data_IF_709760649410
#
_entry.id   IF_709760649410
#
_cell.length_a   1.000
_cell.length_b   1.000
_cell.length_c   1.000
_cell.angle_alpha   90.00
_cell.angle_beta   90.00
_cell.angle_gamma   90.00
#
_symmetry.space_group_name_H-M   'P 1'
#
loop_
_entity.id
_entity.type
_entity.pdbx_description
1 polymer ?
#
# COMPACT_ATOMS: atom_id res chain seq x y z
N UNK A 1 3.34 -18.43 -9.22
CA UNK A 1 2.18 -18.54 -9.00
C UNK A 1 2.03 -18.89 -7.35
N UNK A 2 0.98 -18.00 -6.77
CA UNK A 2 1.29 -17.96 -5.52
C UNK A 2 -0.20 -18.10 -4.98
N UNK A 3 -0.28 -19.17 -3.39
CA UNK A 3 -1.06 -19.29 -2.99
C UNK A 3 -1.56 -18.35 -1.70
N UNK A 4 -2.90 -17.84 -1.89
CA UNK A 4 -3.43 -16.87 -1.21
C UNK A 4 -3.28 -17.41 0.23
N UNK A 5 -2.79 -16.66 1.48
CA UNK A 5 -2.83 -17.13 3.36
C UNK A 5 -4.24 -16.30 3.74
N UNK A 6 -4.50 -15.34 3.16
CA UNK A 6 -5.59 -14.26 3.45
C UNK A 6 -5.98 -13.91 3.20
N UNK A 7 -7.60 -13.04 3.28
CA UNK A 7 -8.02 -12.33 2.83
C UNK A 7 -8.83 -11.54 3.74
N UNK A 8 -8.32 -10.45 4.41
CA UNK A 8 -9.06 -9.53 5.33
C UNK A 8 -9.91 -8.50 4.53
N UNK A 9 -10.74 -7.96 4.85
CA UNK A 9 -11.82 -7.32 4.93
C UNK A 9 -11.21 -6.15 5.75
N UNK A 10 -10.62 -5.13 5.41
CA UNK A 10 -10.95 -4.15 5.87
C UNK A 10 -12.20 -2.68 6.12
N UNK A 11 -12.74 -2.64 5.17
CA UNK A 11 -13.77 -1.78 5.12
C UNK A 11 -14.73 -2.26 3.84
N UNK A 12 -15.96 -1.80 3.28
CA UNK A 12 -16.54 -2.09 2.48
C UNK A 12 -16.31 -2.11 0.78
N UNK A 13 -15.49 -1.37 0.75
CA UNK A 13 -14.55 -0.97 -0.93
C UNK A 13 -12.88 -1.61 -0.51
N UNK A 14 -12.49 -2.22 0.49
CA UNK A 14 -11.28 -2.48 0.59
C UNK A 14 -10.75 -4.18 1.36
N UNK A 15 -10.49 -4.59 0.94
CA UNK A 15 -9.23 -5.72 0.84
C UNK A 15 -8.02 -5.59 1.27
N UNK A 16 -7.09 -5.94 1.94
CA UNK A 16 -6.07 -6.88 2.19
C UNK A 16 -5.94 -8.22 2.02
N UNK A 17 -5.16 -8.31 0.82
CA UNK A 17 -5.14 -10.35 0.41
C UNK A 17 -3.61 -10.18 0.71
N UNK A 18 -2.87 -11.73 1.42
CA UNK A 18 -1.86 -11.39 1.19
C UNK A 18 -1.81 -12.98 0.84
N UNK A 19 -0.59 -13.04 0.20
CA UNK A 19 -0.51 -14.48 -1.03
C UNK A 19 1.21 -14.79 -0.34
N UNK A 20 1.33 -15.85 -0.42
CA UNK A 20 2.71 -16.90 -0.10
C UNK A 20 2.72 -17.15 -1.17
N UNK A 21 4.42 -18.23 -1.17
CA UNK A 21 4.67 -19.31 -2.35
C UNK A 21 5.45 -20.44 -1.42
N UNK A 22 5.72 -21.53 -1.67
CA UNK A 22 6.29 -22.68 -1.45
C UNK A 22 7.98 -22.03 -1.37
N UNK A 23 8.58 -21.65 -2.59
CA UNK A 23 10.05 -21.20 -2.89
C UNK A 23 9.90 -19.38 -2.23
N UNK A 24 11.00 -19.23 -2.08
CA UNK A 24 10.96 -17.61 -1.84
C UNK A 24 10.29 -16.97 -2.35
N UNK A 25 9.57 -15.76 -1.78
CA UNK A 25 9.86 -14.35 -2.88
C UNK A 25 11.10 -13.85 -3.78
N UNK A 26 10.32 -13.59 -4.93
CA UNK A 26 11.51 -12.73 -5.62
C UNK A 26 11.84 -11.27 -4.59
N UNK A 27 13.06 -10.32 -4.98
CA UNK A 27 13.09 -8.84 -4.55
C UNK A 27 12.44 -9.03 -5.32
N UNK A 28 11.99 -7.43 -4.14
CA UNK A 28 10.45 -6.32 -4.73
C UNK A 28 11.29 -5.11 -4.25
N UNK A 29 10.76 -4.29 -4.65
CA UNK A 29 11.60 -2.38 -4.83
C UNK A 29 9.58 -1.79 -4.64
N UNK A 30 10.44 -1.15 -3.58
CA UNK A 30 8.93 -0.13 -2.84
C UNK A 30 8.59 0.80 -4.32
N UNK A 31 7.30 0.57 -4.86
CA UNK A 31 6.65 1.26 -5.88
C UNK A 31 6.54 0.11 -6.86
N UNK A 32 6.96 -0.97 -7.27
CA UNK A 32 6.41 -2.24 -7.68
C UNK A 32 5.35 -2.36 -7.50
N UNK A 33 4.69 -2.71 -8.63
CA UNK A 33 3.30 -4.03 -8.82
C UNK A 33 3.40 -4.99 -9.06
N UNK A 34 2.09 -5.77 -9.09
CA UNK A 34 1.71 -7.02 -9.59
C UNK A 34 0.79 -6.67 -10.71
N UNK A 35 0.51 -7.59 -11.58
CA UNK A 35 -0.33 -8.10 -12.55
C UNK A 35 -1.11 -9.44 -12.09
N UNK A 36 -2.48 -9.41 -11.41
CA UNK A 36 -3.16 -10.31 -11.02
C UNK A 36 -4.01 -10.60 -11.95
N UNK A 37 -4.24 -12.20 -12.18
CA UNK A 37 -5.27 -12.65 -13.50
C UNK A 37 -6.27 -13.24 -12.42
N UNK A 38 -7.80 -12.69 -12.84
CA UNK A 38 -9.20 -12.64 -12.24
C UNK A 38 -9.78 -14.13 -12.69
N UNK A 39 -9.31 -15.26 -12.20
CA UNK A 39 -10.14 -16.73 -12.52
C UNK A 39 -11.37 -16.70 -12.30
N UNK A 40 -12.22 -17.08 -13.41
CA UNK A 40 -13.91 -17.48 -13.25
C UNK A 40 -14.52 -15.77 -13.27
N UNK A 41 -14.24 -15.24 -13.95
CA UNK A 41 -14.58 -13.71 -14.14
C UNK A 41 -15.21 -14.22 -15.86
N UNK A 42 -16.61 -13.98 -15.99
CA UNK A 42 -16.72 -13.92 -17.47
C UNK A 42 -16.79 -12.28 -18.09
N UNK A 43 -16.46 -11.27 -17.28
CA UNK A 43 -16.38 -10.17 -17.49
C UNK A 43 -15.02 -9.06 -17.12
N UNK A 44 -14.21 -10.07 -16.98
CA UNK A 44 -12.97 -9.62 -16.70
C UNK A 44 -11.60 -10.33 -17.58
N UNK A 45 -11.26 -9.86 -18.30
CA UNK A 45 -10.40 -10.62 -19.56
C UNK A 45 -8.89 -10.21 -19.24
N UNK A 46 -8.39 -9.11 -18.53
CA UNK A 46 -7.03 -8.61 -18.51
C UNK A 46 -6.76 -8.85 -16.74
N UNK A 47 -5.35 -9.26 -16.64
CA UNK A 47 -4.76 -8.62 -15.10
C UNK A 47 -4.99 -7.45 -14.54
N UNK A 48 -5.13 -7.14 -13.68
CA UNK A 48 -5.70 -6.35 -12.91
C UNK A 48 -3.93 -5.75 -12.02
N UNK A 49 -3.45 -4.38 -12.28
CA UNK A 49 -2.39 -3.95 -11.86
C UNK A 49 -2.64 -3.77 -10.16
N UNK A 50 -1.55 -4.00 -8.92
CA UNK A 50 -2.00 -3.84 -8.11
C UNK A 50 -0.57 -3.74 -7.06
N UNK A 51 -0.71 -2.67 -6.91
CA UNK A 51 0.25 -2.10 -6.10
C UNK A 51 0.88 -3.24 -4.97
N UNK A 52 2.39 -3.30 -5.17
CA UNK A 52 2.61 -4.14 -3.95
C UNK A 52 2.73 -3.16 -2.64
N UNK A 53 1.97 -3.77 -1.94
CA UNK A 53 1.89 -2.73 -0.33
C UNK A 53 2.85 -3.21 0.76
N UNK A 54 3.23 -4.41 1.04
CA UNK A 54 4.27 -4.64 1.83
C UNK A 54 4.76 -6.37 1.42
N UNK A 55 6.05 -6.55 1.85
CA UNK A 55 6.36 -7.34 2.44
C UNK A 55 7.13 -8.46 3.20
N UNK A 56 6.58 -9.34 3.65
CA UNK A 56 7.31 -9.90 5.01
C UNK A 56 8.07 -10.89 4.45
N UNK A 57 9.35 -10.53 4.57
CA UNK A 57 10.11 -11.72 4.26
C UNK A 57 10.38 -12.75 5.52
N UNK A 58 9.93 -12.86 6.46
CA UNK A 58 10.11 -13.75 7.52
C UNK A 58 8.90 -14.66 7.37
N UNK A 59 7.83 -14.37 7.14
CA UNK A 59 6.37 -15.22 6.76
C UNK A 59 6.14 -15.47 5.18
N UNK A 60 7.30 -15.04 4.17
CA UNK A 60 7.72 -15.23 2.71
C UNK A 60 5.88 -15.16 2.28
N UNK A 61 5.44 -13.87 2.47
CA UNK A 61 3.92 -13.42 2.16
C UNK A 61 4.42 -11.69 1.16
N UNK A 62 3.66 -11.50 0.31
CA UNK A 62 3.51 -10.49 -0.52
C UNK A 62 2.01 -10.04 0.26
N UNK A 63 1.76 -8.48 0.04
CA UNK A 63 0.80 -8.00 0.48
C UNK A 63 -0.35 -7.43 -0.27
N UNK A 64 -1.46 -6.96 -0.72
CA UNK A 64 -1.94 -5.95 -1.64
C UNK A 64 -2.96 -5.76 -0.96
N UNK A 65 -3.36 -4.44 -0.91
CA UNK A 65 -4.49 -4.12 -0.22
C UNK A 65 -5.02 -2.92 -1.68
N UNK A 66 -6.10 -3.59 -1.93
CA UNK A 66 -7.53 -3.52 -2.99
C UNK A 66 -8.48 -2.74 -2.88
N UNK A 67 -8.72 -1.34 -3.40
CA UNK A 67 -10.21 -1.03 -3.44
C UNK A 67 -11.22 -1.46 -4.32
N UNK A 68 -12.51 -1.78 -4.31
CA UNK A 68 -13.09 -2.80 -4.94
C UNK A 68 -13.73 -1.60 -5.66
N UNK A 69 -13.15 -1.04 -6.84
CA UNK A 69 -13.93 -0.18 -8.10
C UNK A 69 -14.45 -1.09 -9.07
N UNK A 70 -14.10 -2.04 -9.53
CA UNK A 70 -15.13 -2.93 -10.63
C UNK A 70 -15.14 -4.29 -10.12
N UNK A 71 -15.72 -5.16 -11.21
CA UNK A 71 -15.96 -6.38 -11.15
C UNK A 71 -15.32 -7.16 -10.84
N UNK A 72 -13.83 -6.93 -11.58
CA UNK A 72 -12.02 -7.51 -11.63
C UNK A 72 -11.57 -7.93 -10.17
N UNK A 73 -11.98 -6.59 -9.22
CA UNK A 73 -11.35 -6.22 -8.13
C UNK A 73 -12.51 -7.04 -6.99
N UNK A 74 -13.84 -6.43 -7.28
CA UNK A 74 -14.76 -7.57 -6.54
C UNK A 74 -14.77 -8.77 -6.54
N UNK A 75 -14.49 -9.35 -7.72
CA UNK A 75 -14.35 -10.72 -7.90
C UNK A 75 -12.88 -11.47 -7.44
N UNK A 76 -12.15 -10.86 -7.15
CA UNK A 76 -10.44 -11.00 -6.70
C UNK A 76 -11.16 -10.70 -4.92
N UNK A 77 -11.80 -10.10 -4.56
CA UNK A 77 -11.67 -9.95 -3.61
C UNK A 77 -12.63 -11.39 -2.64
N UNK A 78 -13.15 -12.48 -3.74
CA UNK A 78 -13.88 -13.36 -3.34
C UNK A 78 -13.10 -14.78 -2.75
N UNK A 79 -11.86 -14.41 -2.98
CA UNK A 79 -10.62 -15.50 -3.13
C UNK A 79 -10.83 -15.81 -1.64
N UNK A 80 -10.45 -17.40 -1.55
CA UNK A 80 -10.55 -17.88 -0.42
C UNK A 80 -8.75 -18.14 0.55
N UNK A 81 -8.78 -18.50 1.46
CA UNK A 81 -7.42 -18.83 1.98
C UNK A 81 -7.35 -20.38 1.39
N UNK A 82 -6.46 -20.46 0.89
CA UNK A 82 -5.77 -21.56 0.09
C UNK A 82 -6.08 -21.77 -1.32
N UNK A 83 -6.74 -20.68 -1.73
CA UNK A 83 -7.24 -20.50 -3.11
C UNK A 83 -5.79 -20.31 -4.28
N UNK A 84 -5.66 -20.43 -4.99
CA UNK A 84 -4.07 -20.43 -5.56
C UNK A 84 -4.77 -19.19 -6.65
N UNK A 85 -3.73 -18.11 -6.78
CA UNK A 85 -3.48 -16.80 -7.57
C UNK A 85 -2.83 -16.96 -8.84
N UNK A 86 -2.85 -16.39 -9.72
CA UNK A 86 -2.07 -16.63 -10.77
C UNK A 86 -1.70 -14.91 -11.00
N UNK A 87 -0.62 -14.96 -10.21
CA UNK A 87 0.24 -13.30 -10.34
C UNK A 87 1.73 -13.69 -11.19
N UNK A 88 1.85 -12.27 -12.03
CA UNK A 88 3.07 -11.89 -12.67
C UNK A 88 3.81 -10.67 -11.66
N UNK A 89 4.69 -10.69 -11.04
CA UNK A 89 5.72 -9.98 -10.48
C UNK A 89 6.96 -10.30 -10.58
N UNK A 90 7.57 -9.26 -9.60
CA UNK A 90 7.14 -7.69 -9.45
C UNK A 90 7.33 -7.33 -10.86
N UNK A 91 6.72 -6.20 -11.13
CA UNK A 91 6.55 -5.32 -12.63
C UNK A 91 6.87 -4.00 -12.15
N UNK A 92 7.46 -3.27 -13.08
CA UNK A 92 7.68 -1.84 -13.06
C UNK A 92 9.10 -1.31 -12.23
N UNK A 93 9.04 -0.22 -12.03
CA UNK A 93 10.36 0.47 -11.22
C UNK A 93 9.74 1.12 -9.75
N UNK A 94 10.66 0.85 -9.02
CA UNK A 94 10.86 1.12 -7.65
C UNK A 94 10.91 2.57 -7.67
N UNK A 95 10.79 3.40 -6.64
CA UNK A 95 10.77 4.78 -6.21
C UNK A 95 12.28 4.65 -5.90
N UNK A 96 12.83 5.79 -6.01
CA UNK A 96 14.00 6.19 -6.16
C UNK A 96 14.27 6.49 -4.49
N UNK A 97 15.40 5.87 -4.14
CA UNK A 97 15.80 5.92 -2.71
C UNK A 97 16.81 6.97 -2.47
N UNK A 98 16.97 7.59 -1.17
CA UNK A 98 18.17 8.80 -0.76
C UNK A 98 19.29 7.61 -0.77
N UNK A 99 20.21 8.67 -1.70
CA UNK A 99 21.68 8.24 -1.50
C UNK A 99 22.43 8.37 -0.29
N UNK A 100 21.97 9.62 0.40
CA UNK A 100 22.47 10.08 2.17
C UNK A 100 21.52 9.90 2.95
N UNK A 101 21.38 9.25 3.57
CA UNK A 101 20.41 8.68 4.50
C UNK A 101 20.39 9.16 6.20
N UNK A 102 21.50 9.68 6.24
CA UNK A 102 21.95 10.45 7.48
C UNK A 102 20.99 11.58 8.18
N UNK A 103 20.01 11.17 8.80
CA UNK A 103 19.02 12.82 9.29
C UNK A 103 18.23 12.76 8.36
N UNK A 104 17.55 11.73 7.40
CA UNK A 104 16.62 12.72 6.33
C UNK A 104 15.33 12.07 6.85
N UNK A 105 14.64 13.11 7.01
CA UNK A 105 12.82 13.20 7.05
C UNK A 105 12.28 13.33 6.07
N UNK A 106 11.84 11.63 5.30
CA UNK A 106 11.05 12.14 4.09
C UNK A 106 9.45 12.02 4.22
N UNK A 107 8.40 12.77 3.66
CA UNK A 107 7.20 13.36 3.70
C UNK A 107 6.64 12.17 2.49
N UNK A 108 5.49 10.90 2.94
CA UNK A 108 5.47 10.25 2.35
C UNK A 108 3.80 10.47 2.27
N UNK A 109 3.33 10.56 1.08
CA UNK A 109 1.59 11.47 0.98
C UNK A 109 1.28 10.12 0.01
N UNK A 110 -0.15 9.71 0.48
CA UNK A 110 -1.03 8.96 0.05
C UNK A 110 -2.45 9.34 0.10
N UNK A 111 -3.41 9.75 -1.08
CA UNK A 111 -4.47 9.54 -1.04
C UNK A 111 -5.56 8.43 -1.31
N UNK A 112 -6.27 7.63 -0.68
CA UNK A 112 -7.29 6.82 -0.71
C UNK A 112 -6.36 5.38 -0.93
N UNK A 113 -6.35 4.61 -1.93
CA UNK A 113 -5.83 3.40 -2.20
C UNK A 113 -3.96 3.57 -2.53
N UNK A 114 -4.10 4.98 -2.98
CA UNK A 114 -2.45 5.37 -3.22
C UNK A 114 -1.47 5.16 -1.96
N UNK A 115 -2.20 5.07 -0.45
CA UNK A 115 -1.20 4.51 0.47
C UNK A 115 -0.78 3.24 0.39
N UNK A 116 -1.26 2.49 -0.43
CA UNK A 116 -0.67 1.01 -0.47
C UNK A 116 0.89 1.06 -0.61
N UNK A 117 1.64 1.71 -1.72
CA UNK A 117 2.97 1.40 -1.81
C UNK A 117 3.50 2.87 -1.02
N UNK A 118 2.79 2.97 -0.09
CA UNK A 118 3.80 3.94 0.80
C UNK A 118 4.17 3.39 2.44
N UNK A 119 3.60 2.62 2.71
CA UNK A 119 3.84 1.42 3.66
C UNK A 119 5.21 0.19 3.16
N UNK A 120 5.24 -0.17 2.47
CA UNK A 120 6.80 -0.62 1.97
C UNK A 120 7.94 0.03 1.89
N UNK A 121 7.74 1.51 1.14
CA UNK A 121 8.09 2.18 1.38
C UNK A 121 8.93 2.75 2.32
N UNK A 122 8.11 2.84 3.34
CA UNK A 122 8.18 3.29 4.86
C UNK A 122 9.15 2.76 5.49
N UNK A 123 8.55 1.07 5.22
CA UNK A 123 9.38 0.08 6.42
C UNK A 123 11.04 0.14 5.64
N UNK A 124 11.23 0.73 3.95
CA UNK A 124 12.89 -0.41 3.41
C UNK A 124 13.51 1.35 4.09
N UNK A 125 12.69 2.81 3.85
CA UNK A 125 13.57 3.80 4.48
C UNK A 125 13.74 4.02 5.93
N UNK A 126 13.13 3.31 6.88
CA UNK A 126 13.24 3.22 8.28
C UNK A 126 14.52 2.20 8.91
N UNK A 127 14.80 1.28 7.69
CA UNK A 127 16.01 0.34 7.45
C UNK A 127 16.84 0.56 7.02
N UNK A 128 17.27 1.98 6.48
CA UNK A 128 18.31 2.73 6.10
C UNK A 128 18.62 3.79 6.81
N UNK A 129 17.78 3.99 7.91
CA UNK A 129 17.76 5.00 8.63
C UNK A 129 17.65 6.34 9.26
N UNK A 130 16.46 6.23 7.98
CA UNK A 130 15.60 7.46 7.62
C UNK A 130 14.86 7.60 9.35
N UNK A 131 13.85 8.78 8.71
CA UNK A 131 12.55 9.34 9.75
C UNK A 131 11.04 9.83 8.99
N UNK A 132 11.08 8.36 8.47
CA UNK A 132 9.91 8.64 7.39
C UNK A 132 8.59 9.38 8.37
N UNK A 133 8.07 10.57 7.82
CA UNK A 133 6.69 10.72 8.13
C UNK A 133 5.28 10.58 6.60
N UNK A 134 4.26 10.38 7.38
CA UNK A 134 3.08 9.91 6.21
C UNK A 134 2.08 11.11 6.71
N UNK A 135 1.48 11.61 5.61
CA UNK A 135 0.02 12.20 5.10
C UNK A 135 -1.00 11.65 4.26
N UNK A 136 -1.58 10.90 5.16
CA UNK A 136 -2.67 9.93 4.63
C UNK A 136 -3.94 10.63 4.59
N UNK A 137 -4.64 10.53 3.48
CA UNK A 137 -5.53 11.02 2.61
C UNK A 137 -7.10 10.38 2.82
N UNK A 138 -8.26 10.10 3.01
CA UNK A 138 -9.03 9.42 2.73
C UNK A 138 -10.52 10.42 3.01
N UNK A 139 -11.85 9.79 2.11
CA UNK A 139 -13.30 10.37 2.42
C UNK A 139 -13.47 10.64 4.10
N UNK A 140 -13.39 9.48 4.36
CA UNK A 140 -13.87 9.80 6.02
C UNK A 140 -12.63 8.46 6.78
N UNK A 141 -12.95 8.82 7.85
CA UNK A 141 -12.18 7.96 9.04
C UNK A 141 -12.09 6.82 8.66
N UNK A 142 -13.16 6.10 8.21
CA UNK A 142 -13.40 4.72 7.69
C UNK A 142 -12.14 4.57 6.84
N UNK A 143 -12.28 4.67 5.77
CA UNK A 143 -11.47 5.04 5.11
C UNK A 143 -9.69 5.12 4.96
N UNK A 144 -9.16 5.70 6.13
CA UNK A 144 -7.88 5.64 6.41
C UNK A 144 -7.57 4.28 7.06
N UNK A 145 -6.55 3.34 6.19
CA UNK A 145 -6.14 1.74 6.29
C UNK A 145 -4.92 1.86 6.61
N UNK A 146 -4.44 0.69 7.58
CA UNK A 146 -3.68 -0.16 8.10
C UNK A 146 -2.99 1.72 9.20
N UNK A 147 -3.28 2.02 9.54
CA UNK A 147 -3.06 3.27 10.67
C UNK A 147 -1.55 2.75 11.37
N UNK A 148 -2.15 1.92 12.18
CA UNK A 148 -1.08 1.00 12.88
C UNK A 148 -0.11 0.79 12.91
N UNK A 149 0.03 0.49 11.10
CA UNK A 149 1.07 -0.12 10.57
C UNK A 149 2.30 1.35 10.22
N UNK A 150 1.42 2.35 9.86
CA UNK A 150 2.14 3.78 9.28
C UNK A 150 2.55 3.99 11.33
N UNK A 151 1.85 3.88 12.07
CA UNK A 151 2.16 4.41 13.14
C UNK A 151 3.46 3.85 13.61
N UNK A 152 3.86 2.37 13.53
CA UNK A 152 5.12 1.63 13.62
C UNK A 152 6.11 2.60 12.87
N UNK A 153 6.18 3.09 11.94
CA UNK A 153 7.13 3.10 11.25
C UNK A 153 7.78 4.85 11.54
N UNK A 154 6.68 5.65 11.47
CA UNK A 154 6.64 6.70 12.03
C UNK A 154 5.71 8.22 11.75
N UNK A 155 5.72 9.08 11.85
CA UNK A 155 4.67 10.25 12.39
C UNK A 155 3.67 10.19 11.05
N UNK A 156 2.67 10.06 11.92
CA UNK A 156 1.33 9.88 10.83
C UNK A 156 0.39 11.14 11.00
N UNK A 157 0.41 11.89 9.91
CA UNK A 157 -0.41 13.16 9.52
C UNK A 157 -1.99 12.64 8.94
N UNK A 158 -2.97 12.67 8.77
CA UNK A 158 -4.55 11.85 8.28
C UNK A 158 -4.95 13.46 8.29
N UNK A 159 -5.51 13.43 6.77
CA UNK A 159 -6.89 14.20 6.14
C UNK A 159 -7.89 13.01 5.72
N UNK A 160 -9.24 13.84 6.41
CA UNK A 160 -10.22 13.22 5.63
C UNK A 160 -11.06 14.54 5.10
N UNK A 161 -12.03 13.81 4.09
CA UNK A 161 -12.87 15.24 3.16
C UNK A 161 -13.61 15.67 4.27
N UNK A 162 -14.55 14.43 4.72
CA UNK A 162 -15.65 14.89 5.92
C UNK A 162 -15.03 15.31 7.15
N UNK A 163 -14.22 15.66 7.45
CA UNK A 163 -13.26 16.29 8.83
C UNK A 163 -13.65 14.90 9.83
N UNK A 164 -14.05 14.07 9.84
CA UNK A 164 -13.99 13.06 10.66
C UNK A 164 -12.70 12.33 11.44
N UNK A 165 -11.79 12.68 10.93
CA UNK A 165 -10.25 11.86 11.37
C UNK A 165 -9.24 13.15 10.82
N UNK A 166 -8.62 14.24 11.55
CA UNK A 166 -7.37 14.66 10.92
C UNK A 166 -7.86 16.20 10.85
N UNK A 167 -7.05 16.71 9.72
CA UNK A 167 -7.74 18.28 8.90
C UNK A 167 -8.69 17.64 7.79
N UNK A 168 -9.81 18.71 7.77
CA UNK A 168 -10.47 18.24 6.98
C UNK A 168 -9.86 18.91 5.69
N UNK A 169 -10.25 17.93 4.33
CA UNK A 169 -10.11 18.46 3.11
C UNK A 169 -9.21 17.53 2.89
N UNK A 170 -8.47 17.58 1.34
CA UNK A 170 -7.01 17.01 0.93
C UNK A 170 -5.93 16.77 1.43
N UNK A 171 -4.96 16.00 1.06
CA UNK A 171 -3.66 15.87 1.73
C UNK A 171 -2.90 16.97 1.03
N UNK A 172 -2.78 17.72 -0.26
CA UNK A 172 -2.74 19.17 -0.55
C UNK A 172 -3.05 20.44 0.16
N UNK A 173 -3.63 19.77 1.19
CA UNK A 173 -4.32 21.28 1.81
C UNK A 173 -3.68 21.09 3.27
N UNK A 174 -3.11 20.31 3.94
CA UNK A 174 -2.64 19.90 5.09
C UNK A 174 -1.24 20.85 5.82
N UNK A 175 -1.63 21.35 6.87
CA UNK A 175 -0.78 22.20 7.18
C UNK A 175 0.86 21.92 7.34
N UNK A 176 1.02 20.66 7.64
CA UNK A 176 2.04 19.94 7.56
C UNK A 176 2.89 20.32 6.59
N UNK A 177 2.41 20.58 5.57
CA UNK A 177 2.93 21.05 4.03
C UNK A 177 3.63 22.36 3.88
N UNK A 178 3.18 23.00 5.27
CA UNK A 178 3.72 24.40 5.36
C UNK A 178 4.50 24.70 6.50
N UNK A 179 4.16 24.17 7.43
CA UNK A 179 4.73 23.88 8.35
C UNK A 179 6.08 23.05 9.00
N UNK A 180 6.51 21.96 8.66
CA UNK A 180 7.25 21.39 8.73
C UNK A 180 8.03 21.22 7.38
N UNK A 181 9.35 20.77 7.66
CA UNK A 181 10.92 20.87 6.50
C UNK A 181 10.70 19.21 6.39
N UNK A 182 10.64 18.77 5.13
CA UNK A 182 10.87 17.52 4.49
C UNK A 182 12.01 17.37 3.51
N UNK A 183 13.05 16.72 3.62
CA UNK A 183 13.69 16.88 2.86
C UNK A 183 13.95 16.08 1.49
N UNK A 184 12.61 15.15 1.29
CA UNK A 184 12.11 14.31 -0.09
C UNK A 184 10.60 14.39 0.23
N UNK A 185 10.00 14.40 -0.90
CA UNK A 185 8.86 13.82 -0.96
C UNK A 185 8.08 12.89 -1.66
N UNK A 186 7.57 12.01 -1.58
CA UNK A 186 7.00 10.82 -2.08
C UNK A 186 5.73 10.82 -2.41
N UNK A 187 5.15 10.55 -3.32
CA UNK A 187 3.43 10.77 -3.70
C UNK A 187 2.51 9.63 -4.70
N UNK A 188 1.84 8.92 -4.51
CA UNK A 188 1.36 8.25 -4.92
C UNK A 188 -0.54 8.77 -4.82
#
# INVERSE_FOLDING_TARGET
>A
MCIRDRNIKLHANYVLIKLTHANPLPEMLPGQFAEIRIDGSNTTFLRRPISINYVDKTTNEVWFLVQLVGDGTRKLATVKQGDIVNVVMPLGNGFTMPRNVTKVKPLLVGGGVGTAPMLMLGAELVKMGCTPAFLLGARSSKDLLQLENFEKLGEVYTTTEDGSMGEKGYVTQHSVLHTDRFDMIYTC
#
